data_IF_021055253911
#
_entry.id   IF_021055253911
#
_cell.length_a   1.000
_cell.length_b   1.000
_cell.length_c   1.000
_cell.angle_alpha   90.00
_cell.angle_beta   90.00
_cell.angle_gamma   90.00
#
_symmetry.space_group_name_H-M   'P 1'
#
loop_
_entity.id
_entity.type
_entity.pdbx_description
1 polymer ?
#
# COMPACT_ATOMS: atom_id res chain seq x y z
N UNK A 1 -37.63 -38.45 13.76
CA UNK A 1 -37.73 -37.08 12.62
C UNK A 1 -36.48 -36.34 12.96
N UNK A 2 -35.92 -36.06 11.59
CA UNK A 2 -34.87 -35.39 11.22
C UNK A 2 -34.58 -34.56 11.57
N UNK A 3 -34.16 -33.77 12.85
CA UNK A 3 -34.38 -32.74 13.12
C UNK A 3 -33.07 -31.64 11.17
N UNK A 4 -34.01 -30.53 10.57
CA UNK A 4 -33.47 -30.10 10.03
C UNK A 4 -32.61 -29.18 10.28
N UNK A 5 -31.22 -29.06 10.05
CA UNK A 5 -30.39 -28.62 10.59
C UNK A 5 -30.58 -26.88 10.28
N UNK A 6 -30.92 -26.44 11.16
CA UNK A 6 -31.35 -24.96 10.98
C UNK A 6 -30.14 -23.83 10.39
N UNK A 7 -29.76 -23.48 9.36
CA UNK A 7 -29.52 -22.52 8.72
C UNK A 7 -29.44 -21.05 9.12
N UNK A 8 -28.49 -20.54 9.45
CA UNK A 8 -28.32 -18.91 9.92
C UNK A 8 -27.20 -18.14 9.53
N UNK A 9 -27.26 -16.56 8.44
CA UNK A 9 -26.05 -16.02 8.17
C UNK A 9 -26.00 -15.05 9.01
N UNK A 10 -24.67 -14.53 9.51
CA UNK A 10 -24.30 -13.48 10.70
C UNK A 10 -23.81 -12.64 9.30
N UNK A 11 -24.31 -11.32 9.34
CA UNK A 11 -23.38 -9.84 8.90
C UNK A 11 -22.92 -9.24 9.79
N UNK A 12 -22.00 -8.62 10.24
CA UNK A 12 -21.19 -8.08 10.87
C UNK A 12 -20.32 -6.69 10.33
N UNK A 13 -21.02 -5.43 10.72
CA UNK A 13 -20.40 -4.09 10.70
C UNK A 13 -19.16 -3.79 11.17
N UNK A 14 -18.03 -4.02 11.18
CA UNK A 14 -17.14 -3.75 11.94
C UNK A 14 -16.35 -2.38 12.04
N UNK A 15 -15.96 -1.81 13.25
CA UNK A 15 -15.83 -0.97 13.45
C UNK A 15 -14.63 -0.89 13.92
N UNK A 16 -14.62 0.37 14.60
CA UNK A 16 -12.90 0.32 15.82
C UNK A 16 -12.97 -0.05 17.01
N UNK A 17 -14.01 0.76 17.56
CA UNK A 17 -14.55 0.93 18.94
C UNK A 17 -15.34 -0.85 19.53
N UNK A 18 -16.55 -0.93 18.08
CA UNK A 18 -17.05 -1.94 18.49
C UNK A 18 -17.66 -2.09 17.25
N UNK A 19 -18.49 -3.51 17.01
CA UNK A 19 -19.30 -4.13 15.92
C UNK A 19 -20.55 -4.09 16.33
N UNK A 20 -20.98 -4.39 15.01
CA UNK A 20 -22.87 -4.39 14.99
C UNK A 20 -22.73 -5.77 14.31
N UNK A 21 -23.38 -6.44 14.89
CA UNK A 21 -23.78 -8.07 14.30
C UNK A 21 -25.59 -8.12 14.53
N UNK A 22 -25.98 -9.05 13.14
CA UNK A 22 -27.01 -9.25 12.73
C UNK A 22 -27.04 -10.63 12.20
N UNK A 23 -28.24 -11.66 13.01
CA UNK A 23 -28.62 -12.99 11.85
C UNK A 23 -29.65 -13.34 11.55
N UNK A 24 -29.81 -13.19 10.62
CA UNK A 24 -31.20 -13.55 10.00
C UNK A 24 -30.96 -14.97 9.70
N UNK A 25 -32.64 -16.01 9.24
CA UNK A 25 -32.87 -17.20 8.87
C UNK A 25 -32.74 -17.36 7.83
N UNK A 26 -33.38 -18.37 7.12
CA UNK A 26 -33.96 -18.81 5.52
C UNK A 26 -34.70 -17.52 5.03
N UNK A 27 -35.29 -17.37 5.56
CA UNK A 27 -36.38 -16.49 4.96
C UNK A 27 -36.24 -14.80 5.30
N UNK A 28 -35.11 -14.35 6.00
CA UNK A 28 -34.33 -13.01 5.95
C UNK A 28 -35.25 -12.66 7.36
N UNK A 29 -36.37 -13.57 8.14
CA UNK A 29 -36.41 -12.72 9.64
C UNK A 29 -35.03 -12.63 10.39
N UNK A 30 -35.02 -11.60 10.89
CA UNK A 30 -34.09 -11.45 12.26
C UNK A 30 -34.06 -11.81 13.45
N UNK A 31 -32.94 -13.10 13.48
CA UNK A 31 -32.81 -13.74 15.07
C UNK A 31 -32.41 -13.22 16.01
N UNK A 32 -31.52 -12.58 15.77
CA UNK A 32 -30.45 -12.25 17.02
C UNK A 32 -30.13 -10.44 16.33
N UNK A 33 -29.89 -9.50 17.01
CA UNK A 33 -29.35 -8.48 16.63
C UNK A 33 -28.80 -7.45 17.96
N UNK A 34 -27.26 -7.29 17.79
CA UNK A 34 -25.97 -6.58 19.38
C UNK A 34 -24.83 -5.93 18.77
N UNK A 35 -24.77 -4.92 19.87
CA UNK A 35 -23.60 -4.21 19.29
C UNK A 35 -22.78 -5.02 20.07
N UNK A 36 -21.41 -5.16 19.78
CA UNK A 36 -20.68 -5.70 20.42
C UNK A 36 -19.02 -5.03 20.55
N UNK A 37 -18.59 -4.95 21.41
CA UNK A 37 -17.16 -3.98 22.48
C UNK A 37 -16.25 -4.98 21.00
N UNK A 38 -15.34 -4.19 20.62
CA UNK A 38 -14.12 -4.74 20.18
C UNK A 38 -13.29 -5.59 21.16
N UNK A 39 -13.19 -6.02 21.56
CA UNK A 39 -12.50 -7.08 23.28
C UNK A 39 -12.83 -8.45 22.83
N UNK A 40 -11.94 -9.03 22.94
CA UNK A 40 -12.37 -10.69 23.18
C UNK A 40 -13.71 -11.16 23.99
N UNK A 41 -14.16 -11.00 25.29
CA UNK A 41 -14.31 -11.51 26.20
C UNK A 41 -16.01 -11.04 25.11
N UNK A 42 -16.36 -9.92 24.64
CA UNK A 42 -17.43 -9.59 24.50
C UNK A 42 -17.88 -10.27 23.29
N UNK A 43 -16.80 -10.63 21.88
CA UNK A 43 -16.56 -11.70 20.75
C UNK A 43 -17.24 -12.78 21.31
N UNK A 44 -16.58 -13.14 22.33
CA UNK A 44 -16.51 -14.62 22.39
C UNK A 44 -18.00 -14.96 23.13
N UNK A 45 -18.81 -14.24 23.66
CA UNK A 45 -19.98 -14.20 24.30
C UNK A 45 -20.73 -13.99 23.28
N UNK A 46 -20.72 -13.24 22.15
CA UNK A 46 -21.55 -12.94 20.97
C UNK A 46 -21.63 -14.33 20.18
N UNK A 47 -20.36 -14.64 19.85
CA UNK A 47 -20.10 -16.02 18.96
C UNK A 47 -20.82 -16.97 20.04
N UNK A 48 -20.92 -17.74 20.90
CA UNK A 48 -21.15 -18.66 22.16
C UNK A 48 -23.04 -18.28 21.59
N UNK A 49 -23.47 -16.80 22.14
CA UNK A 49 -25.02 -16.75 22.09
C UNK A 49 -25.25 -17.15 20.25
N UNK A 50 -24.53 -17.07 19.18
CA UNK A 50 -25.08 -16.60 18.40
C UNK A 50 -24.39 -18.69 17.40
N UNK A 51 -23.80 -19.38 17.87
CA UNK A 51 -23.65 -20.44 17.55
C UNK A 51 -24.75 -20.97 18.37
N UNK A 52 -25.47 -21.14 19.46
CA UNK A 52 -26.09 -21.46 20.14
C UNK A 52 -27.55 -21.85 19.06
N UNK A 53 -28.04 -21.04 18.48
CA UNK A 53 -29.14 -20.73 17.36
C UNK A 53 -29.27 -21.69 16.53
N UNK A 54 -28.00 -21.95 15.88
CA UNK A 54 -28.11 -22.99 14.43
C UNK A 54 -26.57 -23.47 14.67
N UNK A 55 -27.10 -24.82 13.93
CA UNK A 55 -25.83 -26.10 13.03
C UNK A 55 -24.57 -25.60 12.31
N UNK A 56 -25.50 -24.56 11.31
CA UNK A 56 -24.78 -24.10 10.17
C UNK A 56 -24.92 -22.50 10.54
N UNK A 57 -23.84 -21.97 10.54
CA UNK A 57 -23.71 -20.64 10.48
C UNK A 57 -22.87 -20.25 9.35
N UNK A 58 -23.35 -19.17 8.53
CA UNK A 58 -22.65 -18.16 7.52
C UNK A 58 -21.98 -16.98 8.16
N UNK A 59 -20.90 -16.89 8.42
CA UNK A 59 -20.12 -15.26 8.80
C UNK A 59 -20.25 -14.67 7.62
N UNK A 60 -20.64 -13.23 7.64
CA UNK A 60 -19.91 -12.39 6.39
C UNK A 60 -19.53 -10.89 7.26
N UNK A 61 -18.52 -10.46 6.67
CA UNK A 61 -17.89 -8.89 7.10
C UNK A 61 -18.18 -8.04 6.11
N UNK A 62 -18.24 -7.12 5.99
CA UNK A 62 -17.63 -5.89 5.28
C UNK A 62 -16.53 -5.01 5.47
N UNK A 63 -16.12 -5.44 6.46
CA UNK A 63 -14.38 -5.23 6.17
C UNK A 63 -13.63 -5.74 7.46
N UNK A 64 -12.07 -6.06 6.06
CA UNK A 64 -10.98 -7.20 6.20
C UNK A 64 -9.76 -6.27 6.78
N UNK A 65 -10.28 -5.03 7.72
CA UNK A 65 -8.56 -4.17 8.41
C UNK A 65 -8.35 -4.61 9.45
N UNK A 66 -7.55 -3.77 9.71
CA UNK A 66 -6.84 -4.37 11.33
C UNK A 66 -8.02 -3.99 12.19
N UNK A 67 -9.40 -3.38 12.05
CA UNK A 67 -10.46 -3.14 12.69
C UNK A 67 -11.13 -4.34 13.45
N UNK A 68 -11.01 -5.54 12.29
CA UNK A 68 -11.57 -6.61 12.45
C UNK A 68 -10.52 -7.88 12.51
N UNK A 69 -9.57 -7.62 13.21
CA UNK A 69 -8.74 -8.55 13.08
C UNK A 69 -8.69 -9.69 14.40
N UNK A 70 -8.99 -9.52 15.24
CA UNK A 70 -9.46 -9.92 16.30
C UNK A 70 -10.70 -10.29 16.07
N UNK A 71 -11.82 -10.27 15.90
CA UNK A 71 -12.59 -11.13 15.40
C UNK A 71 -12.86 -11.90 14.50
N UNK A 72 -11.75 -11.95 13.21
CA UNK A 72 -11.66 -12.83 12.87
C UNK A 72 -10.49 -14.13 12.99
N UNK A 73 -9.48 -13.69 13.77
CA UNK A 73 -9.04 -14.63 14.44
C UNK A 73 -9.73 -15.18 15.36
N UNK A 74 -10.47 -14.73 16.29
CA UNK A 74 -11.14 -15.49 16.93
C UNK A 74 -12.43 -17.01 16.18
N UNK A 75 -13.28 -15.95 15.41
CA UNK A 75 -13.79 -16.66 14.44
C UNK A 75 -12.95 -18.30 13.81
N UNK A 76 -12.03 -17.69 13.75
CA UNK A 76 -10.61 -18.75 12.97
C UNK A 76 -10.56 -19.75 14.15
N UNK A 77 -10.32 -19.46 15.39
CA UNK A 77 -9.78 -20.16 16.32
C UNK A 77 -10.87 -21.10 16.75
N UNK A 78 -12.42 -20.88 16.39
CA UNK A 78 -13.25 -21.62 16.31
C UNK A 78 -13.89 -22.33 15.61
N UNK A 79 -13.27 -22.55 14.49
CA UNK A 79 -13.03 -22.99 13.44
C UNK A 79 -14.52 -22.80 12.52
N UNK A 80 -14.42 -20.79 12.61
CA UNK A 80 -16.01 -20.71 11.97
C UNK A 80 -14.92 -19.54 10.69
N UNK A 81 -15.87 -20.38 9.68
CA UNK A 81 -14.68 -19.64 8.75
C UNK A 81 -15.84 -17.85 7.93
N UNK A 82 -15.29 -16.67 7.87
CA UNK A 82 -16.55 -15.78 7.09
C UNK A 82 -15.70 -15.41 5.65
N UNK A 83 -17.08 -14.86 5.06
CA UNK A 83 -16.87 -14.21 3.71
C UNK A 83 -16.38 -12.70 4.00
N UNK A 84 -15.95 -12.46 2.82
CA UNK A 84 -15.73 -10.90 2.10
C UNK A 84 -16.91 -9.96 1.47
N UNK A 85 -18.04 -9.31 2.31
CA UNK A 85 -18.49 -8.76 1.58
C UNK A 85 -18.36 -7.41 1.32
N UNK A 86 -17.66 -6.86 0.22
CA UNK A 86 -17.49 -5.40 -0.19
C UNK A 86 -18.64 -4.47 0.54
N UNK A 87 -18.08 -3.11 0.64
CA UNK A 87 -19.13 -2.19 1.35
C UNK A 87 -19.48 -1.53 0.35
N UNK A 88 -19.25 -1.59 -1.00
CA UNK A 88 -20.09 -0.66 -1.92
C UNK A 88 -20.88 -2.23 -2.34
N UNK A 89 -20.93 -3.23 -1.93
CA UNK A 89 -21.80 -3.84 -2.40
C UNK A 89 -23.24 -4.00 -1.09
N UNK A 90 -22.57 -3.69 -0.10
CA UNK A 90 -23.54 -3.37 0.77
C UNK A 90 -24.33 -1.96 0.34
N UNK A 91 -23.63 -0.65 0.04
CA UNK A 91 -24.52 0.43 -0.09
C UNK A 91 -25.34 0.09 -1.29
N UNK A 92 -24.97 -0.39 -2.68
CA UNK A 92 -25.89 -0.84 -3.26
C UNK A 92 -27.13 -1.85 -3.08
N UNK A 93 -27.43 -2.76 -1.95
CA UNK A 93 -28.04 -3.60 -1.55
C UNK A 93 -28.99 -3.16 -0.64
N UNK A 94 -28.56 -1.77 0.16
CA UNK A 94 -28.96 -0.86 1.15
C UNK A 94 -30.36 -0.42 0.29
N UNK A 95 -29.90 0.11 -0.90
CA UNK A 95 -31.06 0.75 -1.85
C UNK A 95 -32.32 0.13 -1.90
N UNK A 96 -32.14 -1.62 -1.77
CA UNK A 96 -33.11 -2.68 -2.13
C UNK A 96 -34.52 -3.06 -0.87
N UNK A 97 -33.87 -2.40 0.28
CA UNK A 97 -34.47 -2.76 1.63
C UNK A 97 -35.03 -1.20 2.23
N UNK A 98 -36.04 -1.10 2.54
CA UNK A 98 -37.29 -0.43 3.74
C UNK A 98 -36.24 0.53 4.66
N UNK A 99 -36.22 1.62 4.35
CA UNK A 99 -36.50 2.54 5.55
C UNK A 99 -34.62 3.49 4.47
N UNK A 100 -34.79 4.71 5.07
CA UNK A 100 -34.00 5.86 4.79
C UNK A 100 -32.79 5.81 5.88
N UNK A 101 -33.10 5.34 6.93
CA UNK A 101 -32.18 5.62 8.49
C UNK A 101 -30.77 4.32 8.37
N UNK A 102 -29.64 5.59 7.93
CA UNK A 102 -27.99 4.98 8.03
C UNK A 102 -27.93 4.38 9.67
N UNK A 103 -27.84 2.78 10.16
CA UNK A 103 -27.39 2.86 11.97
C UNK A 103 -26.76 1.19 10.97
N UNK A 104 -25.47 1.39 12.25
CA UNK A 104 -24.37 -0.07 12.02
C UNK A 104 -25.43 -1.03 12.40
N UNK A 105 -26.74 -1.62 12.63
CA UNK A 105 -27.96 -2.66 13.23
C UNK A 105 -28.18 -2.97 11.64
N UNK A 106 -28.52 -1.80 10.60
CA UNK A 106 -29.26 -2.09 9.30
C UNK A 106 -28.13 -2.17 8.59
N UNK A 107 -26.82 -2.06 8.51
CA UNK A 107 -25.78 -2.46 7.61
C UNK A 107 -25.23 -3.86 8.08
N UNK A 108 -25.26 -4.09 9.45
CA UNK A 108 -24.80 -5.82 9.53
C UNK A 108 -25.97 -6.57 9.14
N UNK A 109 -27.74 -5.85 9.40
CA UNK A 109 -28.34 -7.16 8.57
C UNK A 109 -28.31 -7.03 7.28
N UNK A 110 -28.34 -5.94 6.55
CA UNK A 110 -27.78 -5.69 4.76
C UNK A 110 -26.46 -6.49 4.49
N UNK A 111 -25.63 -6.36 5.46
CA UNK A 111 -24.66 -8.11 4.94
C UNK A 111 -24.86 -9.48 5.13
N UNK A 112 -25.71 -9.76 6.67
CA UNK A 112 -26.40 -10.72 6.82
C UNK A 112 -26.82 -10.68 5.24
N UNK A 113 -28.31 -10.68 5.20
CA UNK A 113 -29.04 -10.71 4.02
C UNK A 113 -28.22 -10.62 2.49
N UNK A 114 -26.91 -9.90 1.92
CA UNK A 114 -26.17 -9.98 1.24
C UNK A 114 -25.67 -11.32 0.91
N UNK A 115 -25.27 -11.83 2.23
CA UNK A 115 -24.73 -12.96 2.32
C UNK A 115 -25.75 -14.38 2.25
N UNK A 116 -26.81 -14.21 2.10
CA UNK A 116 -27.67 -15.09 2.03
C UNK A 116 -27.88 -15.46 0.69
N UNK A 117 -28.58 -14.40 0.07
CA UNK A 117 -28.56 -14.19 -1.70
C UNK A 117 -27.35 -14.74 -2.58
N UNK A 118 -26.60 -14.08 -1.95
CA UNK A 118 -25.02 -14.38 -2.78
C UNK A 118 -23.60 -15.45 -2.03
N UNK A 119 -23.54 -16.10 -3.32
CA UNK A 119 -22.77 -17.20 -2.81
C UNK A 119 -20.56 -16.85 -3.53
N UNK A 120 -21.10 -15.82 -4.08
CA UNK A 120 -19.74 -15.36 -4.41
C UNK A 120 -18.84 -14.32 -3.95
N UNK A 121 -18.77 -14.52 -2.60
CA UNK A 121 -17.87 -14.04 -1.89
C UNK A 121 -16.05 -14.44 -1.57
N UNK A 122 -15.49 -13.45 -1.62
CA UNK A 122 -14.55 -14.51 -1.20
C UNK A 122 -14.15 -14.67 0.26
N UNK A 123 -13.84 -16.40 0.61
CA UNK A 123 -13.54 -16.34 1.72
C UNK A 123 -12.41 -15.56 2.67
N UNK A 124 -12.45 -15.30 4.11
CA UNK A 124 -11.76 -14.53 4.72
C UNK A 124 -10.61 -15.55 5.46
N UNK A 125 -9.36 -15.88 4.80
CA UNK A 125 -8.38 -16.55 6.08
C UNK A 125 -7.31 -15.58 6.33
N UNK A 126 -7.22 -15.81 7.71
CA UNK A 126 -6.17 -15.31 8.66
C UNK A 126 -5.17 -15.30 8.26
N UNK A 127 -4.10 -14.28 8.09
CA UNK A 127 -3.18 -14.52 7.06
C UNK A 127 -2.35 -14.97 7.85
N UNK A 128 -1.44 -15.84 7.30
CA UNK A 128 -0.25 -16.48 7.89
C UNK A 128 0.72 -15.30 8.68
N UNK A 129 1.21 -15.87 9.86
CA UNK A 129 2.05 -14.61 10.67
C UNK A 129 2.93 -14.09 9.55
N UNK A 130 3.86 -14.37 8.54
CA UNK A 130 4.56 -14.03 8.07
C UNK A 130 3.90 -13.10 6.95
N UNK A 131 2.73 -13.08 6.54
CA UNK A 131 2.01 -11.89 5.57
C UNK A 131 1.61 -11.04 6.41
N UNK A 132 1.19 -10.98 7.75
CA UNK A 132 0.92 -10.24 8.13
C UNK A 132 2.12 -9.31 9.16
N UNK A 133 2.86 -9.95 9.37
CA UNK A 133 3.80 -9.34 9.60
C UNK A 133 4.83 -8.19 8.80
N UNK A 134 4.51 -9.08 7.35
CA UNK A 134 4.85 -8.01 5.95
C UNK A 134 4.12 -7.33 5.66
N UNK A 135 2.81 -6.95 6.21
CA UNK A 135 1.50 -6.11 5.61
C UNK A 135 1.62 -5.06 6.68
N UNK A 136 1.95 -5.19 7.96
CA UNK A 136 2.01 -3.92 8.89
C UNK A 136 3.82 -3.30 8.67
N UNK A 137 4.65 -3.82 8.22
CA UNK A 137 6.11 -3.07 8.07
C UNK A 137 5.42 -2.43 6.81
N UNK A 138 4.93 -3.15 5.67
CA UNK A 138 5.15 -2.47 4.46
C UNK A 138 4.25 -1.21 4.75
N UNK A 139 2.75 -1.07 5.87
CA UNK A 139 2.08 -0.23 5.71
C UNK A 139 2.72 1.03 6.32
N UNK A 140 3.72 0.67 7.98
CA UNK A 140 4.71 1.51 8.28
C UNK A 140 5.22 2.59 7.39
N UNK A 141 6.03 1.74 6.64
CA UNK A 141 6.84 2.12 5.61
C UNK A 141 6.50 2.92 4.31
N UNK A 142 5.06 3.21 4.21
CA UNK A 142 4.62 4.18 3.92
C UNK A 142 4.17 5.20 4.39
N UNK A 143 3.65 5.23 5.67
CA UNK A 143 3.11 6.24 6.57
C UNK A 143 4.38 6.93 6.57
N UNK A 144 5.55 6.49 7.10
CA UNK A 144 7.47 7.38 7.03
C UNK A 144 7.60 7.53 5.75
N UNK A 145 7.11 7.40 4.32
CA UNK A 145 7.35 7.94 3.06
C UNK A 145 6.37 9.01 3.35
N UNK A 146 5.13 8.76 3.38
CA UNK A 146 4.26 10.06 3.55
C UNK A 146 4.70 11.26 4.20
N UNK A 147 4.86 11.01 5.55
CA UNK A 147 5.64 12.13 6.41
C UNK A 147 6.74 12.46 6.06
N UNK A 148 7.74 11.84 5.86
CA UNK A 148 9.07 12.88 5.05
C UNK A 148 8.61 13.65 3.92
N UNK A 149 7.61 13.22 2.88
CA UNK A 149 7.33 14.27 1.98
C UNK A 149 6.38 15.32 2.41
N UNK A 150 5.59 15.01 3.60
CA UNK A 150 5.16 16.56 4.57
C UNK A 150 5.87 17.34 4.71
N UNK A 151 6.90 16.58 5.63
CA UNK A 151 8.62 17.32 6.15
C UNK A 151 8.80 18.22 5.37
N UNK A 152 9.61 17.48 3.62
CA UNK A 152 10.12 18.38 2.85
C UNK A 152 9.93 19.46 2.60
N UNK A 153 8.00 19.03 2.43
CA UNK A 153 7.07 19.96 1.82
C UNK A 153 6.99 21.37 2.63
N UNK A 154 7.20 21.20 4.17
CA UNK A 154 7.11 21.67 4.94
C UNK A 154 8.33 22.78 5.17
N UNK A 155 9.98 21.92 5.11
CA UNK A 155 11.01 22.52 5.06
C UNK A 155 11.09 24.15 3.70
N UNK A 156 10.91 23.02 2.71
CA UNK A 156 10.86 23.80 1.69
C UNK A 156 9.95 25.74 1.66
N UNK A 157 8.59 25.43 2.24
CA UNK A 157 7.82 26.39 2.16
C UNK A 157 8.49 27.35 2.96
N UNK A 158 8.82 26.86 4.33
CA UNK A 158 9.41 28.20 5.13
C UNK A 158 10.72 28.52 4.43
N UNK A 159 11.19 27.72 3.81
CA UNK A 159 12.81 28.55 3.54
C UNK A 159 12.58 29.31 2.15
N UNK A 160 11.34 29.40 1.55
CA UNK A 160 10.90 30.04 0.64
C UNK A 160 10.64 31.31 0.72
N UNK A 161 10.04 31.44 2.04
CA UNK A 161 9.67 32.34 2.82
C UNK A 161 10.84 33.46 3.61
N UNK A 162 11.61 32.43 3.73
CA UNK A 162 13.04 33.28 4.41
C UNK A 162 14.39 33.41 3.85
N UNK A 163 14.51 32.36 2.86
CA UNK A 163 15.96 32.06 2.38
C UNK A 163 15.67 31.74 1.07
N UNK A 164 14.74 32.53 -0.01
CA UNK A 164 14.14 31.43 -0.98
C UNK A 164 15.64 30.86 -2.29
N UNK A 165 16.63 31.83 -2.25
CA UNK A 165 18.00 30.97 -3.17
C UNK A 165 18.42 29.90 -2.36
N UNK A 166 18.61 29.90 -1.14
CA UNK A 166 18.89 28.78 -0.58
C UNK A 166 17.37 27.53 -0.58
N UNK A 167 16.73 27.95 -1.02
CA UNK A 167 15.78 26.72 -1.51
C UNK A 167 15.74 26.27 -2.90
N UNK A 168 15.95 26.97 -3.95
CA UNK A 168 16.22 27.06 -5.17
C UNK A 168 17.61 25.93 -5.30
N UNK A 169 18.87 26.25 -4.59
CA UNK A 169 19.98 25.66 -4.85
C UNK A 169 20.01 24.30 -4.42
N UNK A 170 18.88 23.89 -4.04
CA UNK A 170 19.06 22.40 -3.51
C UNK A 170 17.72 20.95 -3.85
N UNK A 171 18.16 20.30 -4.20
CA UNK A 171 16.76 19.15 -4.24
C UNK A 171 16.74 18.30 -2.46
N UNK A 172 16.39 18.93 -1.98
CA UNK A 172 16.50 18.56 -0.47
C UNK A 172 15.17 17.38 -0.20
N UNK A 173 14.35 16.50 -0.85
CA UNK A 173 13.90 15.27 -1.24
C UNK A 173 15.57 14.15 -1.78
N UNK A 174 16.49 14.67 -2.29
CA UNK A 174 17.50 13.65 -2.70
C UNK A 174 18.94 14.00 -1.97
N UNK A 175 19.60 15.44 -2.00
CA UNK A 175 20.18 15.72 -1.18
C UNK A 175 20.76 15.66 0.31
N UNK A 176 21.05 14.71 0.99
CA UNK A 176 21.54 14.75 2.39
C UNK A 176 22.01 15.97 2.85
N UNK A 177 23.02 16.12 1.92
CA UNK A 177 24.11 17.39 2.42
C UNK A 177 23.51 18.51 2.54
N UNK A 178 22.46 18.76 2.11
CA UNK A 178 21.75 20.18 2.24
C UNK A 178 21.10 20.00 3.48
N UNK A 179 20.19 18.89 3.71
CA UNK A 179 19.72 18.76 5.52
C UNK A 179 20.59 19.02 6.38
N UNK A 180 21.64 18.23 6.25
CA UNK A 180 22.48 18.13 7.35
C UNK A 180 23.32 19.96 7.37
N UNK A 181 23.71 20.36 6.18
CA UNK A 181 24.01 21.66 6.44
C UNK A 181 22.77 22.48 7.33
N UNK A 182 21.78 22.60 7.00
CA UNK A 182 20.19 23.28 7.49
C UNK A 182 20.36 22.87 8.95
N UNK A 183 20.99 21.82 9.46
CA UNK A 183 20.70 21.76 10.78
C UNK A 183 21.81 22.29 11.39
N UNK A 184 22.40 22.80 10.95
CA UNK A 184 23.64 24.00 11.43
C UNK A 184 23.73 25.43 10.98
N UNK A 185 23.47 25.92 9.82
CA UNK A 185 23.49 26.61 9.41
C UNK A 185 21.78 27.37 8.49
N UNK A 186 20.85 27.87 8.62
CA UNK A 186 19.98 28.42 7.96
C UNK A 186 19.72 29.59 7.31
N UNK A 187 20.61 30.89 7.81
CA UNK A 187 20.51 32.16 7.47
C UNK A 187 21.98 32.58 6.45
N UNK A 188 21.57 33.70 5.59
CA UNK A 188 22.27 34.21 4.98
C UNK A 188 23.70 34.64 5.64
N UNK A 189 23.00 35.39 6.49
CA UNK A 189 24.41 35.84 7.60
C UNK A 189 25.29 34.63 8.32
N UNK A 190 24.67 33.70 8.92
CA UNK A 190 24.92 32.59 9.01
C UNK A 190 26.37 32.43 8.36
N UNK A 191 25.98 31.71 6.96
CA UNK A 191 26.71 30.96 5.90
C UNK A 191 28.03 31.69 5.32
N UNK A 192 27.44 33.68 5.15
CA UNK A 192 28.48 34.26 5.10
C UNK A 192 29.58 34.44 6.45
N UNK A 193 28.95 34.80 7.17
CA UNK A 193 30.34 34.70 8.35
C UNK A 193 31.31 33.57 8.85
N UNK A 194 30.76 32.02 8.42
CA UNK A 194 31.38 31.22 8.25
C UNK A 194 32.58 30.59 7.36
N UNK A 195 31.87 31.28 5.84
CA UNK A 195 32.76 30.95 4.91
C UNK A 195 32.89 29.62 4.46
N UNK A 196 33.73 29.82 3.54
CA UNK A 196 33.66 28.67 2.21
C UNK A 196 33.96 27.16 3.21
N UNK A 197 35.52 27.59 3.37
CA UNK A 197 36.65 26.60 3.86
C UNK A 197 36.20 26.04 5.37
N UNK A 198 35.25 26.87 6.52
CA UNK A 198 34.88 26.15 7.40
C UNK A 198 33.50 25.43 7.58
N UNK A 199 32.93 25.77 6.39
CA UNK A 199 31.73 25.47 6.08
C UNK A 199 31.80 24.00 5.29
N UNK A 200 32.80 24.03 4.42
CA UNK A 200 33.36 22.91 3.98
C UNK A 200 33.58 21.42 4.89
N UNK A 201 34.76 22.51 5.78
CA UNK A 201 35.48 21.38 7.30
C UNK A 201 34.03 20.83 8.18
N UNK A 202 33.59 21.52 7.98
CA UNK A 202 32.21 21.18 9.13
C UNK A 202 31.03 20.06 8.36
N UNK A 203 31.03 20.33 7.25
CA UNK A 203 30.58 19.60 6.25
C UNK A 203 31.00 17.91 6.54
N UNK A 204 32.27 18.06 6.17
CA UNK A 204 33.32 16.93 5.98
C UNK A 204 33.73 16.18 7.32
N UNK A 205 33.04 16.99 8.19
CA UNK A 205 33.33 16.32 9.91
C UNK A 205 31.62 15.23 10.15
N UNK A 206 30.80 16.01 9.17
CA UNK A 206 29.55 14.77 9.33
C UNK A 206 29.08 14.50 8.14
N UNK A 207 30.10 13.90 7.25
CA UNK A 207 30.19 12.63 6.97
C UNK A 207 29.42 12.98 5.50
N UNK A 208 29.36 14.45 5.08
CA UNK A 208 28.61 14.73 4.14
C UNK A 208 29.68 13.99 2.63
N UNK A 209 28.98 13.79 1.58
CA UNK A 209 30.04 13.16 0.06
C UNK A 209 30.62 13.90 -0.38
N UNK A 210 30.10 15.28 -0.66
CA UNK A 210 30.48 16.04 -1.70
C UNK A 210 30.18 17.66 -0.68
N UNK A 211 31.09 17.77 0.16
CA UNK A 211 31.03 18.95 1.06
C UNK A 211 31.09 20.55 0.69
N UNK A 212 32.29 20.56 -0.35
CA UNK A 212 32.63 21.48 -1.45
C UNK A 212 31.46 21.57 -2.31
N UNK A 213 30.80 21.41 -2.80
CA UNK A 213 29.88 21.66 -3.86
C UNK A 213 28.55 22.13 -2.95
N UNK A 214 28.18 21.26 -1.68
CA UNK A 214 27.32 22.24 -0.88
C UNK A 214 27.55 23.27 -0.19
N UNK A 215 28.60 23.59 0.22
CA UNK A 215 29.03 24.75 0.83
C UNK A 215 29.08 26.22 -0.06
N UNK A 216 29.93 25.77 -1.27
CA UNK A 216 30.04 26.50 -2.23
C UNK A 216 28.69 27.04 -2.70
N UNK A 217 27.26 26.13 -3.03
CA UNK A 217 26.53 26.60 -3.60
C UNK A 217 25.41 27.34 -2.29
N UNK A 218 25.26 26.50 -0.95
CA UNK A 218 25.18 27.73 -0.36
C UNK A 218 25.44 28.81 0.27
N UNK A 219 26.79 29.06 -0.15
CA UNK A 219 27.27 30.43 0.14
C UNK A 219 26.91 31.41 -0.81
N UNK A 220 26.66 30.90 -2.13
CA UNK A 220 26.31 31.71 -3.48
C UNK A 220 24.81 32.24 -3.39
N UNK A 221 24.27 31.12 -2.73
CA UNK A 221 22.86 31.55 -2.22
C UNK A 221 22.91 32.45 -1.09
N UNK A 222 23.56 32.52 -0.38
CA UNK A 222 23.60 33.46 0.67
C UNK A 222 24.01 34.77 0.18
N UNK A 223 25.33 35.02 -0.68
CA UNK A 223 25.75 35.97 -1.25
C UNK A 223 24.49 37.02 -2.18
N UNK A 224 23.86 36.25 -2.71
CA UNK A 224 22.03 36.56 -3.24
C UNK A 224 21.52 37.63 -2.38
N UNK A 225 21.59 37.29 -1.31
CA UNK A 225 20.16 38.15 -0.26
C UNK A 225 21.01 38.56 0.81
N UNK A 226 21.10 39.94 1.19
CA UNK A 226 21.34 40.57 1.83
C UNK A 226 20.75 41.37 3.28
N UNK A 227 19.48 41.62 2.62
CA UNK A 227 18.41 42.04 3.82
C UNK A 227 17.78 40.39 4.58
N UNK A 228 18.07 40.90 5.98
CA UNK A 228 17.49 39.89 6.91
C UNK A 228 15.15 40.31 6.73
N UNK A 229 14.93 38.89 7.10
CA UNK A 229 13.51 39.16 7.18
C UNK A 229 12.74 39.14 8.57
N UNK A 230 11.89 39.80 8.74
CA UNK A 230 11.22 39.62 9.75
C UNK A 230 10.54 38.48 9.94
N UNK A 231 11.23 38.01 11.68
CA UNK A 231 11.10 36.78 11.52
C UNK A 231 11.78 35.37 11.16
N UNK A 232 13.13 35.77 10.53
CA UNK A 232 14.26 34.83 10.51
C UNK A 232 14.54 34.17 11.35
N UNK A 233 14.73 34.57 12.93
CA UNK A 233 15.62 33.63 13.38
C UNK A 233 14.46 32.74 14.06
N UNK A 234 13.53 32.90 14.21
CA UNK A 234 11.74 31.70 14.52
C UNK A 234 12.03 30.62 13.34
N UNK A 235 11.67 31.21 12.09
CA UNK A 235 12.01 30.35 11.01
C UNK A 235 13.44 29.47 10.36
N UNK A 236 14.58 30.22 11.35
CA UNK A 236 15.58 29.33 11.09
C UNK A 236 15.35 28.21 12.14
N UNK A 237 15.18 28.30 13.27
CA UNK A 237 15.06 27.38 13.92
C UNK A 237 14.22 26.39 13.52
N UNK A 238 12.99 26.50 13.23
CA UNK A 238 11.88 25.58 12.60
C UNK A 238 12.79 25.34 11.39
N UNK A 239 13.19 25.38 10.25
CA UNK A 239 14.09 25.07 9.49
C UNK A 239 15.19 24.02 10.01
N UNK A 240 16.06 23.87 10.73
CA UNK A 240 17.29 23.56 11.58
C UNK A 240 16.34 22.09 12.25
N UNK A 241 15.31 21.92 12.64
CA UNK A 241 13.77 21.14 13.44
C UNK A 241 13.29 20.19 12.35
N UNK A 242 12.40 20.43 11.00
CA UNK A 242 12.58 20.02 10.11
C UNK A 242 13.43 19.47 9.13
N UNK A 243 14.85 19.99 9.17
CA UNK A 243 16.53 19.28 8.54
C UNK A 243 16.37 18.05 9.34
N UNK A 244 15.88 18.44 10.65
CA UNK A 244 17.02 17.12 11.81
C UNK A 244 16.07 15.84 11.48
N UNK A 245 13.97 16.71 11.70
CA UNK A 245 13.12 15.06 11.43
C UNK A 245 13.07 14.84 10.45
N UNK A 246 13.71 15.56 9.13
CA UNK A 246 14.00 14.46 8.04
C UNK A 246 15.18 13.91 7.83
N UNK A 247 16.21 14.05 8.53
CA UNK A 247 17.16 13.42 8.83
C UNK A 247 16.57 11.79 9.58
N UNK A 248 15.72 12.05 10.41
CA UNK A 248 15.47 11.04 11.52
C UNK A 248 14.68 9.69 10.68
N UNK A 249 13.79 10.31 9.77
CA UNK A 249 12.70 9.30 9.36
C UNK A 249 13.71 8.66 8.25
N UNK A 250 14.78 9.32 7.59
CA UNK A 250 15.56 8.73 6.75
C UNK A 250 16.44 7.11 7.20
N UNK A 251 16.60 8.02 8.45
CA UNK A 251 17.37 6.65 9.32
C UNK A 251 16.65 5.78 9.45
N UNK A 252 14.84 5.97 10.10
CA UNK A 252 13.86 5.16 10.73
C UNK A 252 13.68 4.15 9.39
N UNK A 253 13.42 4.89 8.00
CA UNK A 253 13.36 3.83 6.69
C UNK A 253 14.45 2.84 6.09
N UNK A 254 15.70 3.43 6.68
CA UNK A 254 16.41 2.42 6.47
C UNK A 254 16.56 1.04 7.24
N UNK A 255 16.21 1.36 8.06
CA UNK A 255 16.26 0.43 9.86
C UNK A 255 15.09 -0.68 9.33
N UNK A 256 14.00 -0.33 8.96
CA UNK A 256 13.00 -0.87 8.44
C UNK A 256 12.43 -1.12 7.01
N UNK A 257 13.84 -0.41 5.96
CA UNK A 257 13.92 -1.76 5.20
C UNK A 257 15.12 -2.45 5.21
N UNK A 258 15.69 -2.86 6.28
CA UNK A 258 16.27 -3.88 6.57
C UNK A 258 15.47 -4.72 7.38
N UNK A 259 14.71 -4.58 8.34
CA UNK A 259 13.82 -5.52 8.38
C UNK A 259 12.82 -6.11 7.68
N UNK A 260 12.01 -5.74 7.01
CA UNK A 260 11.53 -5.53 5.66
C UNK A 260 12.19 -7.06 5.03
N UNK A 261 13.08 -6.28 4.54
CA UNK A 261 14.34 -7.45 3.69
C UNK A 261 14.36 -8.89 4.40
N UNK A 262 14.86 -8.80 5.43
CA UNK A 262 15.01 -9.76 6.58
C UNK A 262 13.59 -10.95 6.53
N UNK A 263 12.72 -10.34 6.67
CA UNK A 263 11.52 -10.85 7.31
C UNK A 263 10.87 -11.53 5.64
N UNK A 264 10.98 -10.54 4.86
CA UNK A 264 10.58 -11.26 3.08
C UNK A 264 11.35 -12.02 3.06
N UNK A 265 13.26 -12.43 2.93
CA UNK A 265 13.71 -13.46 3.23
C UNK A 265 13.45 -14.89 3.67
N UNK A 266 12.58 -15.04 4.67
CA UNK A 266 11.95 -15.84 5.04
C UNK A 266 10.47 -16.76 4.50
N UNK A 267 10.37 -15.88 3.31
CA UNK A 267 9.27 -16.25 2.51
C UNK A 267 9.96 -17.52 1.76
N UNK A 268 8.90 -18.36 1.75
CA UNK A 268 9.92 -19.35 0.24
C UNK A 268 9.51 -19.29 -0.87
N UNK A 269 8.90 -18.60 -1.53
CA UNK A 269 9.42 -17.89 -2.71
C UNK A 269 9.99 -16.82 -3.15
N UNK A 270 10.87 -16.33 -1.80
CA UNK A 270 11.37 -14.98 -2.20
C UNK A 270 12.52 -14.88 -2.99
N UNK A 271 13.25 -15.92 -3.31
CA UNK A 271 14.19 -15.93 -4.35
C UNK A 271 13.86 -16.05 -5.37
N UNK A 272 12.50 -16.60 -5.59
CA UNK A 272 11.70 -16.62 -7.23
C UNK A 272 11.07 -14.94 -7.71
N UNK A 273 11.08 -14.69 -6.50
CA UNK A 273 10.34 -12.93 -6.31
C UNK A 273 11.58 -12.09 -6.40
N UNK A 274 12.32 -12.36 -6.30
CA UNK A 274 14.20 -11.54 -6.17
C UNK A 274 14.49 -11.44 -7.77
N UNK A 275 14.36 -13.03 -8.01
CA UNK A 275 15.07 -13.35 -9.51
C UNK A 275 14.57 -12.59 -10.68
N UNK A 276 13.15 -11.75 -10.44
CA UNK A 276 12.79 -11.04 -12.11
C UNK A 276 12.85 -10.01 -12.02
N UNK A 277 13.80 -9.15 -12.58
CA UNK A 277 14.51 -8.07 -12.47
C UNK A 277 13.47 -6.90 -12.29
N UNK A 278 14.42 -6.19 -11.03
CA UNK A 278 13.42 -4.99 -10.83
C UNK A 278 12.66 -5.45 -9.64
N UNK A 279 12.27 -6.71 -9.25
CA UNK A 279 11.41 -6.99 -8.04
C UNK A 279 12.22 -6.82 -6.75
N UNK A 280 13.00 -6.05 -6.65
CA UNK A 280 13.75 -6.16 -5.26
C UNK A 280 12.87 -6.64 -3.58
N UNK A 281 13.74 -6.82 -2.74
CA UNK A 281 12.72 -7.57 -1.58
C UNK A 281 11.61 -6.46 -0.60
N UNK A 282 11.88 -5.43 -1.32
CA UNK A 282 10.64 -4.39 -1.12
C UNK A 282 9.55 -4.46 -1.72
N UNK A 283 9.66 -4.29 -3.09
CA UNK A 283 8.75 -4.41 -4.00
C UNK A 283 7.95 -6.39 -3.61
N UNK A 284 9.13 -7.32 -3.72
CA UNK A 284 8.64 -8.31 -3.37
C UNK A 284 7.33 -8.66 -2.19
N UNK A 285 8.57 -8.15 -1.02
CA UNK A 285 7.19 -8.00 0.25
C UNK A 285 5.89 -7.23 -0.04
N UNK A 286 5.87 -6.20 -0.86
CA UNK A 286 4.65 -5.67 -1.19
C UNK A 286 3.67 -6.59 -2.27
N UNK A 287 4.40 -6.97 -3.05
CA UNK A 287 3.51 -8.07 -4.03
C UNK A 287 3.03 -9.15 -3.21
N UNK A 288 3.85 -10.02 -1.97
CA UNK A 288 2.73 -11.10 -1.12
C UNK A 288 2.11 -10.48 -0.70
N UNK A 289 1.74 -9.10 -0.04
CA UNK A 289 1.04 -8.85 0.99
C UNK A 289 -0.42 -8.17 0.18
N UNK A 290 0.11 -7.99 -1.38
CA UNK A 290 -1.28 -7.29 -2.10
C UNK A 290 -1.58 -8.51 -3.01
N UNK A 291 -1.01 -9.21 -3.22
CA UNK A 291 -1.42 -10.73 -4.50
C UNK A 291 -1.93 -11.83 -3.41
N UNK A 292 -1.61 -11.76 -1.62
CA UNK A 292 -2.50 -12.78 -0.96
C UNK A 292 -2.20 -13.82 -1.65
N UNK A 293 -2.51 -15.30 -1.09
CA UNK A 293 -2.60 -16.70 -2.02
C UNK A 293 -2.97 -16.60 -3.31
N UNK A 294 -1.87 -16.97 -4.04
CA UNK A 294 -2.33 -17.22 -5.29
C UNK A 294 -2.89 -18.29 -6.12
N UNK A 295 -3.24 -18.99 -5.00
CA UNK A 295 -4.64 -20.28 -5.43
C UNK A 295 -5.44 -19.30 -6.03
N UNK A 296 -6.03 -18.51 -5.09
CA UNK A 296 -7.27 -17.47 -5.65
C UNK A 296 -7.40 -16.70 -7.19
N UNK A 297 -6.11 -16.70 -7.60
CA UNK A 297 -6.03 -16.21 -9.56
C UNK A 297 -6.29 -17.74 -9.86
N UNK A 298 -7.37 -17.90 -10.98
CA UNK A 298 -7.17 -18.43 -12.03
C UNK A 298 -6.13 -19.21 -12.60
N UNK A 299 -5.39 -17.74 -13.32
CA UNK A 299 -4.91 -17.40 -14.31
C UNK A 299 -3.48 -16.52 -14.17
N UNK A 300 -2.74 -16.08 -14.67
CA UNK A 300 -1.70 -14.53 -15.09
C UNK A 300 -3.21 -13.15 -15.25
N UNK A 301 -4.04 -13.91 -16.06
CA UNK A 301 -4.92 -13.03 -17.07
C UNK A 301 -5.61 -12.03 -15.95
N UNK A 302 -5.97 -13.09 -14.59
CA UNK A 302 -7.11 -12.45 -13.76
C UNK A 302 -6.39 -12.03 -12.51
N UNK A 303 -4.92 -11.74 -12.50
CA UNK A 303 -3.90 -11.49 -11.53
C UNK A 303 -3.54 -9.95 -12.49
N UNK A 304 -3.32 -9.69 -13.40
CA UNK A 304 -2.90 -8.42 -14.15
C UNK A 304 -4.44 -7.96 -14.36
N UNK A 305 -5.62 -8.41 -14.35
CA UNK A 305 -6.59 -7.73 -14.05
C UNK A 305 -7.00 -7.15 -12.55
N UNK A 306 -6.56 -8.01 -11.55
CA UNK A 306 -6.47 -7.46 -9.74
C UNK A 306 -5.68 -6.38 -9.76
N UNK A 307 -4.92 -6.22 -10.77
CA UNK A 307 -3.50 -5.17 -10.57
C UNK A 307 -4.19 -4.13 -11.52
N UNK A 308 -5.17 -4.18 -12.59
CA UNK A 308 -5.76 -3.10 -13.08
C UNK A 308 -4.84 -2.70 -14.40
N UNK A 309 -4.16 -3.94 -14.87
CA UNK A 309 -3.09 -3.87 -15.72
C UNK A 309 -3.46 -4.16 -17.20
N UNK A 310 -4.78 -4.84 -17.58
CA UNK A 310 -6.01 -5.13 -17.88
C UNK A 310 -6.86 -3.90 -18.93
N UNK A 311 -7.23 -3.81 -20.05
CA UNK A 311 -7.92 -2.52 -20.12
C UNK A 311 -9.43 -3.65 -20.33
N UNK A 312 -10.41 -2.92 -19.59
CA UNK A 312 -11.95 -3.14 -19.63
C UNK A 312 -12.77 -2.88 -20.84
N UNK A 313 -13.23 -3.43 -21.59
CA UNK A 313 -14.29 -3.53 -22.51
C UNK A 313 -15.59 -2.85 -22.09
N UNK A 314 -15.91 -1.86 -22.89
CA UNK A 314 -17.33 -0.77 -22.64
C UNK A 314 -17.78 -1.13 -24.01
N UNK A 315 -18.08 -2.10 -24.56
CA UNK A 315 -18.49 -2.07 -25.54
C UNK A 315 -20.67 -2.58 -25.29
N UNK A 316 -21.20 -1.55 -26.41
CA UNK A 316 -22.35 -1.61 -26.33
C UNK A 316 -23.08 -1.35 -28.04
N UNK A 317 -24.19 -2.22 -27.64
CA UNK A 317 -24.90 -1.81 -29.46
C UNK A 317 -23.65 -2.62 -30.31
N UNK A 318 -23.44 -1.63 -31.34
CA UNK A 318 -22.82 -1.60 -32.33
C UNK A 318 -21.59 -1.34 -32.41
N UNK A 319 -21.02 -1.07 -30.95
CA UNK A 319 -19.35 -0.42 -30.28
C UNK A 319 -18.91 -1.35 -29.85
N UNK A 320 -17.83 -1.49 -30.68
CA UNK A 320 -16.75 -3.19 -30.33
C UNK A 320 -15.55 -2.49 -30.04
N UNK A 321 -14.59 -2.78 -29.01
CA UNK A 321 -13.14 -2.64 -29.06
C UNK A 321 -13.11 -1.26 -28.26
N UNK A 322 -13.93 -0.47 -27.81
CA UNK A 322 -14.13 0.71 -26.86
C UNK A 322 -13.46 0.25 -25.74
N UNK A 323 -11.80 0.11 -25.55
CA UNK A 323 -11.14 0.21 -24.17
C UNK A 323 -11.16 0.84 -23.17
N UNK A 324 -11.24 0.67 -22.29
CA UNK A 324 -11.37 1.86 -20.86
C UNK A 324 -10.57 1.51 -19.70
N UNK A 325 -9.70 2.45 -18.66
CA UNK A 325 -8.97 1.98 -17.89
C UNK A 325 -9.73 1.19 -17.06
N UNK A 326 -9.38 0.37 -16.12
CA UNK A 326 -10.27 -0.52 -15.39
C UNK A 326 -10.49 0.91 -14.21
N UNK A 327 -11.41 0.68 -13.40
CA UNK A 327 -11.65 1.52 -12.08
C UNK A 327 -11.57 0.80 -10.58
N UNK A 328 -11.22 -0.74 -11.02
CA UNK A 328 -11.70 -1.20 -9.80
C UNK A 328 -10.53 -2.52 -9.87
N UNK A 329 -9.52 -2.25 -8.84
CA UNK A 329 -8.11 -3.06 -8.76
C UNK A 329 -7.31 -2.62 -7.84
N UNK A 330 -6.32 -3.49 -7.28
CA UNK A 330 -5.44 -3.63 -6.51
C UNK A 330 -4.75 -2.07 -6.49
N UNK A 331 -4.32 -1.31 -5.93
CA UNK A 331 -3.34 -0.05 -6.50
C UNK A 331 -2.14 -0.86 -6.07
N UNK A 332 -1.45 -1.69 -4.79
CA UNK A 332 -0.81 -1.89 -4.19
C UNK A 332 0.03 -2.91 -5.43
N UNK A 333 -1.13 -3.53 -5.82
CA UNK A 333 -0.16 -4.96 -7.25
C UNK A 333 -0.24 -4.00 -8.08
N UNK A 334 -0.95 -2.79 -8.39
CA UNK A 334 -0.75 -1.68 -9.80
C UNK A 334 0.82 -1.54 -9.61
N UNK A 335 1.20 -0.95 -8.35
CA UNK A 335 2.50 0.06 -8.06
C UNK A 335 3.31 -0.99 -7.95
N UNK A 336 3.08 -2.21 -7.87
CA UNK A 336 4.15 -2.87 -7.22
C UNK A 336 4.93 -3.39 -8.71
N UNK A 337 3.92 -4.16 -9.77
CA UNK A 337 4.24 -4.53 -11.14
C UNK A 337 4.55 -3.15 -12.24
N UNK A 338 4.11 -1.82 -12.03
CA UNK A 338 4.50 -0.91 -12.35
C UNK A 338 6.00 -0.34 -12.17
N UNK A 339 6.43 -0.43 -10.62
CA UNK A 339 7.65 0.09 -10.15
C UNK A 339 8.93 -0.85 -10.76
N UNK A 340 8.50 -2.37 -10.74
CA UNK A 340 9.44 -3.08 -11.18
C UNK A 340 9.48 -3.58 -12.44
N UNK A 341 8.50 -2.60 -13.55
CA UNK A 341 8.55 -2.31 -14.90
C UNK A 341 9.57 -1.42 -15.23
N UNK A 342 9.58 -0.20 -14.68
CA UNK A 342 10.46 1.45 -14.68
C UNK A 342 11.89 0.86 -13.84
N UNK A 343 11.91 0.21 -13.25
CA UNK A 343 13.15 -0.19 -13.02
C UNK A 343 14.00 -1.23 -14.00
N UNK A 344 13.24 -1.74 -13.93
CA UNK A 344 14.00 -2.96 -15.01
C UNK A 344 14.51 -2.74 -16.76
N UNK A 345 13.71 -1.44 -17.06
CA UNK A 345 14.15 -0.64 -18.79
C UNK A 345 15.19 0.33 -18.55
N UNK A 346 15.35 0.57 -16.74
CA UNK A 346 16.92 1.21 -16.47
C UNK A 346 18.31 0.58 -17.06
N UNK A 347 18.20 -0.75 -17.16
CA UNK A 347 19.55 -1.40 -17.77
C UNK A 347 18.94 -2.09 -18.97
N UNK A 348 20.37 -2.30 -19.93
CA UNK A 348 19.67 -3.30 -21.23
C UNK A 348 19.60 -4.25 -21.05
N UNK A 349 18.96 -4.85 -21.67
CA UNK A 349 18.26 -6.51 -21.72
C UNK A 349 16.34 -6.14 -22.44
N UNK A 350 16.03 -7.73 -22.16
CA UNK A 350 14.72 -7.93 -23.05
C UNK A 350 13.77 -7.03 -22.83
N UNK A 351 13.91 -6.36 -21.32
CA UNK A 351 12.52 -5.46 -20.84
C UNK A 351 12.76 -4.21 -21.36
N UNK A 352 14.24 -4.05 -21.43
CA UNK A 352 14.33 -2.61 -22.11
C UNK A 352 13.81 -2.37 -23.84
N UNK A 353 14.26 -3.43 -24.18
CA UNK A 353 13.88 -3.39 -25.71
C UNK A 353 12.49 -3.62 -25.95
N UNK A 354 11.67 -4.00 -25.02
CA UNK A 354 10.22 -4.48 -25.23
C UNK A 354 10.07 -2.62 -25.06
N UNK A 355 10.28 -1.85 -24.31
CA UNK A 355 10.08 -1.12 -23.71
C UNK A 355 10.08 0.10 -25.03
N UNK A 356 11.61 -0.14 -25.68
CA UNK A 356 11.42 0.83 -27.09
C UNK A 356 10.73 0.68 -28.18
N UNK A 357 10.22 -0.87 -27.92
CA UNK A 357 9.47 -1.46 -29.19
C UNK A 357 8.37 -0.45 -29.01
N UNK A 358 7.77 -0.52 -27.94
CA UNK A 358 6.48 -0.04 -27.64
C UNK A 358 6.33 1.60 -27.74
N UNK A 359 7.66 2.26 -27.50
CA UNK A 359 8.09 3.55 -27.86
C UNK A 359 7.83 3.87 -29.31
N UNK A 360 8.63 2.75 -30.10
CA UNK A 360 8.82 3.46 -31.48
C UNK A 360 7.29 2.57 -32.15
N UNK A 361 6.12 2.38 -31.51
CA UNK A 361 5.06 1.49 -31.47
C UNK A 361 3.83 3.18 -31.78
N UNK A 362 4.73 4.44 -30.77
CA UNK A 362 3.79 5.33 -30.89
C UNK A 362 3.54 5.66 -29.47
N UNK A 363 3.29 4.43 -28.42
CA UNK A 363 3.17 4.32 -27.17
C UNK A 363 3.33 5.62 -26.11
N UNK A 364 3.01 6.48 -25.65
CA UNK A 364 3.69 7.61 -24.47
C UNK A 364 4.47 6.71 -23.12
N UNK A 365 5.19 7.18 -23.14
CA UNK A 365 6.03 6.53 -21.64
C UNK A 365 5.22 5.70 -20.75
N UNK A 366 4.31 6.27 -19.97
CA UNK A 366 3.44 5.27 -19.63
C UNK A 366 2.75 3.91 -19.92
N UNK A 367 2.21 4.37 -20.97
CA UNK A 367 1.69 3.27 -21.72
C UNK A 367 2.49 2.60 -21.99
N UNK A 368 3.63 2.40 -22.24
CA UNK A 368 4.55 1.69 -22.60
C UNK A 368 5.15 0.50 -21.55
N UNK A 369 5.05 1.52 -20.38
CA UNK A 369 5.51 1.20 -18.94
C UNK A 369 4.76 -0.25 -18.56
N UNK A 370 3.21 0.32 -18.90
CA UNK A 370 2.05 -0.48 -18.14
C UNK A 370 2.10 -2.03 -18.99
N UNK A 371 2.37 -1.46 -20.51
CA UNK A 371 2.72 -2.57 -21.35
C UNK A 371 3.43 -3.60 -20.77
N UNK A 372 4.83 -3.20 -20.61
CA UNK A 372 5.77 -4.12 -19.77
C UNK A 372 5.20 -4.74 -18.49
N UNK A 373 4.65 -3.82 -17.36
CA UNK A 373 3.94 -4.24 -16.03
C UNK A 373 3.01 -5.90 -16.51
N UNK A 374 2.03 -5.27 -17.60
CA UNK A 374 1.12 -6.35 -17.64
C UNK A 374 1.78 -7.86 -18.57
N UNK A 375 3.38 -8.05 -19.42
CA UNK A 375 3.44 -9.16 -19.46
C UNK A 375 4.49 -9.37 -18.19
N UNK A 376 5.16 -8.60 -17.20
CA UNK A 376 5.82 -8.85 -16.22
C UNK A 376 4.95 -9.51 -14.75
N UNK A 377 3.28 -9.67 -14.91
CA UNK A 377 2.55 -10.36 -14.61
C UNK A 377 2.70 -11.41 -14.98
N UNK A 378 2.58 -11.99 -16.18
CA UNK A 378 2.45 -13.41 -16.52
C UNK A 378 3.66 -14.20 -16.86
N UNK A 379 4.82 -13.24 -16.37
CA UNK A 379 6.13 -14.00 -16.22
C UNK A 379 6.38 -14.47 -14.80
N UNK A 380 5.60 -13.53 -13.87
CA UNK A 380 5.86 -13.97 -12.27
C UNK A 380 4.76 -15.01 -11.84
N UNK A 381 3.63 -15.23 -12.09
CA UNK A 381 2.33 -15.98 -12.21
C UNK A 381 3.79 -17.37 -12.73
N UNK A 382 4.12 -17.27 -14.23
CA UNK A 382 4.41 -18.71 -14.13
C UNK A 382 5.94 -19.16 -13.56
N UNK A 383 6.93 -18.20 -13.34
CA UNK A 383 7.57 -18.74 -11.56
C UNK A 383 6.79 -18.82 -10.44
N UNK A 384 5.94 -18.58 -10.10
CA UNK A 384 5.66 -19.01 -9.03
C UNK A 384 4.69 -20.54 -8.92
N UNK A 385 4.39 -20.27 -9.93
CA UNK A 385 3.68 -21.71 -10.74
C UNK A 385 4.36 -22.68 -10.75
N UNK A 386 5.06 -22.68 -11.46
CA UNK A 386 6.60 -23.49 -11.88
C UNK A 386 7.59 -23.70 -10.81
N UNK A 387 7.60 -23.06 -9.66
CA UNK A 387 8.48 -22.88 -8.62
C UNK A 387 9.81 -22.51 -9.57
N UNK A 388 10.36 -21.63 -10.14
CA UNK A 388 11.42 -21.56 -10.66
C UNK A 388 11.63 -19.92 -10.68
N UNK A 389 13.09 -20.04 -10.51
CA UNK A 389 13.49 -18.77 -10.72
C UNK A 389 13.90 -18.06 -12.39
N UNK A 390 13.83 -16.55 -12.69
CA UNK A 390 14.20 -15.80 -13.94
C UNK A 390 15.08 -16.72 -14.44
N UNK A 391 14.99 -16.72 -15.87
CA UNK A 391 16.27 -16.91 -16.30
C UNK A 391 15.97 -16.00 -17.50
N UNK A 392 17.15 -15.70 -18.22
CA UNK A 392 16.71 -14.37 -19.10
C UNK A 392 16.55 -14.83 -20.76
N UNK A 393 16.68 -16.16 -20.98
CA UNK A 393 16.35 -17.43 -21.90
C UNK A 393 14.98 -18.14 -21.75
N UNK A 394 14.24 -17.83 -22.93
CA UNK A 394 12.88 -18.45 -22.54
C UNK A 394 14.07 -20.45 -21.99
N UNK A 395 12.91 -20.99 -21.35
CA UNK A 395 13.46 -22.61 -21.46
C UNK A 395 13.14 -23.24 -23.00
N UNK A 396 14.43 -23.96 -23.02
CA UNK A 396 14.24 -24.49 -24.65
C UNK A 396 13.17 -25.51 -24.21
N UNK A 397 12.19 -25.56 -24.97
CA UNK A 397 11.16 -26.91 -24.90
C UNK A 397 12.00 -28.41 -25.76
N UNK A 398 11.91 -29.06 -24.63
CA UNK A 398 12.81 -30.45 -24.83
C UNK A 398 11.02 -30.89 -25.86
N UNK A 399 11.45 -31.24 -26.82
CA UNK A 399 10.45 -31.85 -27.46
C UNK A 399 10.20 -33.50 -27.05
#
# INVERSE_FOLDING_TARGET
>A
MNKQRARIWVGIDAGKGHHWAAVVDETGATLWSKKIENDESAILTALGEILDLADEVHWAVDISSRSSALLLALLAAHGQRAVYVPGRTVNRMTGAYRGEAKTDARDAYVIAETARHRRDFTLLDVPAQLAADLALLTAHRTDLITDRVRTVNRLRDVLTGMFPALERAFDYSARKGALVLLTGYQTPAALRRRGLARLTAWLTNRGVRDPESVATAALEAAQAQQTALPGEDTAAQIVADLATQILDLDDRLRRLDRQIRDTFRTHPQAEIIESLPGMGPILGAEFVVAAGDLTSYTDAGHLASAAGLVPVPRDSGRRTGNLHRPKRYSRRLRRVFYLSAQTSIVRDGPNRDYYLKKRGEGCKHVQAVIALARRRTSVMWALLRDNRSFTPAPPTQTA
#
